data_IF_701525249954
#
_entry.id   IF_701525249954
#
_cell.length_a   1.000
_cell.length_b   1.000
_cell.length_c   1.000
_cell.angle_alpha   90.00
_cell.angle_beta   90.00
_cell.angle_gamma   90.00
#
_symmetry.space_group_name_H-M   'P 1'
#
loop_
_entity.id
_entity.type
_entity.pdbx_description
1 polymer ?
#
# COMPACT_ATOMS: atom_id res chain seq x y z
N UNK A 1 9.04 11.96 -11.92
CA UNK A 1 8.29 11.17 -11.20
C UNK A 1 7.09 11.16 -12.07
N UNK A 2 7.69 10.94 -13.56
CA UNK A 2 6.11 11.12 -14.54
C UNK A 2 6.50 9.51 -15.17
N UNK A 3 7.68 9.01 -15.04
CA UNK A 3 7.22 7.52 -14.91
C UNK A 3 6.62 6.51 -13.80
N UNK A 4 6.48 7.35 -12.92
CA UNK A 4 5.73 6.42 -11.91
C UNK A 4 4.35 5.91 -11.99
N UNK A 5 4.30 4.86 -12.17
CA UNK A 5 2.46 4.13 -12.42
C UNK A 5 2.25 4.45 -11.05
N UNK A 6 2.15 4.83 -9.89
CA UNK A 6 1.30 5.42 -8.66
C UNK A 6 1.57 6.94 -8.64
N UNK A 7 2.43 7.40 -9.20
CA UNK A 7 1.97 8.70 -9.48
C UNK A 7 1.19 9.30 -10.24
N UNK A 8 1.27 8.35 -11.13
CA UNK A 8 -0.03 8.60 -12.68
C UNK A 8 -1.67 8.14 -11.37
N UNK A 9 -1.37 7.01 -10.83
CA UNK A 9 -3.02 7.06 -10.02
C UNK A 9 -3.18 7.90 -9.01
N UNK A 10 -2.29 8.44 -8.60
CA UNK A 10 -2.41 9.43 -7.44
C UNK A 10 -3.47 10.75 -8.19
N UNK A 11 -2.37 11.02 -9.40
CA UNK A 11 -2.68 12.58 -10.10
C UNK A 11 -4.16 12.47 -10.78
N UNK A 12 -4.84 10.91 -10.80
CA UNK A 12 -6.03 10.62 -11.70
C UNK A 12 -5.77 10.10 -13.32
N UNK A 13 -4.46 9.85 -13.51
CA UNK A 13 -4.44 10.09 -14.87
C UNK A 13 -4.56 8.45 -15.43
N UNK A 14 -4.42 7.70 -13.92
CA UNK A 14 -4.24 5.95 -14.21
C UNK A 14 -5.79 5.85 -13.19
N UNK A 15 -6.80 5.39 -14.18
CA UNK A 15 -7.80 4.73 -13.04
C UNK A 15 -7.44 3.81 -11.75
N UNK A 16 -8.07 3.76 -11.00
CA UNK A 16 -8.03 3.02 -9.77
C UNK A 16 -9.33 2.43 -9.01
N UNK A 17 -9.41 1.33 -7.87
CA UNK A 17 -10.70 0.74 -7.35
C UNK A 17 -10.22 1.51 -5.99
N UNK A 18 -10.31 3.05 -5.34
CA UNK A 18 -10.30 3.29 -4.49
C UNK A 18 -10.97 2.94 -3.03
N UNK A 19 -9.95 2.42 -2.07
CA UNK A 19 -10.67 1.99 -0.82
C UNK A 19 -10.42 3.11 0.07
N UNK A 20 -9.49 4.26 -0.25
CA UNK A 20 -9.18 5.25 1.07
C UNK A 20 -8.60 6.18 0.46
N UNK A 21 -8.81 7.59 0.84
CA UNK A 21 -7.52 8.46 0.63
C UNK A 21 -8.17 9.98 1.16
N UNK A 22 -6.47 10.30 1.31
CA UNK A 22 -6.73 11.80 2.11
C UNK A 22 -5.24 12.83 1.37
N UNK A 23 -5.44 13.57 2.01
CA UNK A 23 -4.12 14.41 1.70
C UNK A 23 -2.76 13.92 1.27
N UNK A 24 -2.78 12.64 1.83
CA UNK A 24 -1.00 11.97 2.55
C UNK A 24 -1.44 10.77 1.65
N UNK A 25 -2.30 9.84 1.66
CA UNK A 25 -2.73 8.28 1.88
C UNK A 25 -3.29 8.07 0.45
N UNK A 26 -3.29 7.48 -0.22
CA UNK A 26 -4.10 6.64 -1.40
C UNK A 26 -3.97 5.16 -1.13
N UNK A 27 -4.93 4.28 -0.80
CA UNK A 27 -5.45 2.87 -1.04
C UNK A 27 -6.30 2.85 -1.97
N UNK A 28 -6.13 1.45 -2.89
CA UNK A 28 -6.84 1.27 -3.97
C UNK A 28 -6.45 -0.25 -4.31
N UNK A 29 -7.28 -1.11 -4.62
CA UNK A 29 -7.20 -2.16 -5.01
C UNK A 29 -6.05 -2.86 -6.09
N UNK A 30 -5.26 -3.75 -5.63
CA UNK A 30 -4.48 -4.68 -6.91
C UNK A 30 -5.12 -5.15 -7.90
N UNK A 31 -4.57 -4.85 -9.31
CA UNK A 31 -5.39 -5.32 -10.43
C UNK A 31 -5.01 -6.92 -10.18
N UNK A 32 -4.15 -7.22 -10.20
CA UNK A 32 -3.78 -8.79 -10.25
C UNK A 32 -3.73 -9.24 -8.49
N UNK A 33 -4.69 -9.19 -7.67
CA UNK A 33 -4.85 -9.97 -6.62
C UNK A 33 -4.10 -10.89 -6.26
N UNK A 34 -3.36 -11.71 -5.68
CA UNK A 34 -3.27 -12.61 -4.66
C UNK A 34 -3.60 -13.63 -3.79
N UNK A 35 -4.80 -12.29 -3.21
CA UNK A 35 -5.93 -12.73 -2.36
C UNK A 35 -7.21 -12.13 -2.27
N UNK A 36 -8.24 -13.35 -1.89
CA UNK A 36 -9.91 -12.30 -2.13
C UNK A 36 -9.87 -10.99 -1.79
N UNK A 37 -9.17 -10.05 -0.91
CA UNK A 37 -8.57 -9.28 -0.16
C UNK A 37 -7.24 -9.06 -0.46
N UNK A 38 -6.58 -7.61 -1.54
CA UNK A 38 -5.66 -6.89 -1.88
C UNK A 38 -5.38 -6.24 -1.94
N UNK A 39 -5.10 -4.88 -1.37
CA UNK A 39 -4.97 -3.59 -1.20
C UNK A 39 -3.30 -3.43 -0.98
N UNK A 40 -3.37 -1.92 -2.08
CA UNK A 40 -1.77 -1.13 -1.64
C UNK A 40 -2.35 -0.10 -0.80
N UNK A 41 -1.60 0.02 -0.08
CA UNK A 41 -1.43 1.31 0.43
C UNK A 41 -0.06 2.38 0.39
N UNK A 42 0.23 3.65 -0.11
CA UNK A 42 0.74 4.12 -0.58
C UNK A 42 0.77 5.30 0.14
N UNK A 43 1.60 6.03 0.50
CA UNK A 43 2.17 7.82 0.33
C UNK A 43 1.92 8.24 -1.04
N UNK A 44 1.38 9.54 -0.86
CA UNK A 44 1.32 10.51 -1.97
C UNK A 44 2.51 10.99 -2.25
N UNK A 45 3.21 10.90 -1.07
CA UNK A 45 5.06 11.40 -1.66
C UNK A 45 5.20 10.17 -2.35
N UNK A 46 6.40 10.79 -3.37
CA UNK A 46 7.19 9.75 -4.14
C UNK A 46 8.26 9.64 -3.45
N UNK A 47 8.38 8.47 -2.76
CA UNK A 47 9.32 7.38 -1.86
C UNK A 47 9.52 6.33 -2.99
N UNK A 48 11.11 6.35 -3.05
CA UNK A 48 11.21 5.03 -4.61
C UNK A 48 11.06 3.66 -3.26
N UNK A 49 11.79 3.50 -2.45
CA UNK A 49 11.82 2.51 -1.64
C UNK A 49 12.30 2.85 -0.03
N UNK A 50 11.88 1.51 0.54
CA UNK A 50 12.19 1.94 2.20
C UNK A 50 13.21 2.49 2.84
N UNK A 51 14.52 2.04 1.86
CA UNK A 51 15.76 2.58 2.01
C UNK A 51 15.98 3.99 1.69
N UNK A 52 15.03 4.56 1.14
CA UNK A 52 14.81 6.07 0.99
C UNK A 52 14.10 7.09 2.18
N UNK A 53 13.77 6.15 3.04
CA UNK A 53 12.37 6.85 4.24
C UNK A 53 13.38 7.17 5.02
N UNK A 54 13.17 8.48 5.29
CA UNK A 54 13.54 9.27 6.51
C UNK A 54 13.19 9.74 7.72
N UNK A 55 14.02 10.13 8.71
CA UNK A 55 13.59 10.79 10.36
C UNK A 55 12.27 11.69 9.78
N UNK A 56 11.95 12.61 8.76
CA UNK A 56 11.18 13.43 8.53
C UNK A 56 9.62 12.66 8.22
N UNK A 57 10.23 11.61 7.33
CA UNK A 57 9.24 10.76 6.77
C UNK A 57 8.33 9.96 8.17
N UNK A 58 9.20 9.71 9.10
CA UNK A 58 8.21 8.89 10.26
C UNK A 58 6.53 9.18 10.41
N UNK A 59 6.34 9.90 10.62
CA UNK A 59 4.98 10.48 10.71
C UNK A 59 4.00 9.64 9.76
N UNK A 60 4.37 10.39 8.25
CA UNK A 60 3.75 9.95 7.23
C UNK A 60 3.96 8.02 7.57
N UNK A 61 4.97 7.05 7.72
CA UNK A 61 4.63 5.80 7.48
C UNK A 61 4.22 5.68 8.91
N UNK A 62 4.12 5.81 10.32
CA UNK A 62 3.03 5.93 11.07
C UNK A 62 1.63 6.12 10.43
N UNK A 63 1.35 6.70 10.28
CA UNK A 63 -0.02 7.51 9.23
C UNK A 63 -0.39 6.23 7.94
N UNK A 64 0.84 5.84 7.35
CA UNK A 64 0.08 4.89 6.55
C UNK A 64 -0.23 2.99 7.72
N UNK A 65 0.65 2.88 8.59
CA UNK A 65 -0.13 2.02 9.60
C UNK A 65 -1.40 2.16 10.00
N UNK A 66 -2.00 3.33 10.45
CA UNK A 66 -3.01 3.62 11.12
C UNK A 66 -4.00 3.47 10.20
N UNK A 67 -3.85 3.77 8.64
CA UNK A 67 -5.07 3.90 7.63
C UNK A 67 -5.54 2.38 7.48
N UNK A 68 -4.02 1.32 7.26
CA UNK A 68 -4.09 -0.10 7.27
C UNK A 68 -5.24 -0.32 8.51
N UNK A 69 -4.90 -0.10 9.25
CA UNK A 69 -5.69 -0.61 10.73
C UNK A 69 -7.38 0.15 10.36
N UNK A 70 -7.58 1.26 10.17
CA UNK A 70 -8.95 1.93 9.90
C UNK A 70 -9.47 1.02 8.87
N UNK A 71 -8.95 0.82 7.28
CA UNK A 71 -9.13 0.04 6.55
C UNK A 71 -9.49 -0.87 6.58
N UNK A 72 -8.54 -1.94 7.93
CA UNK A 72 -8.91 -3.60 8.20
C UNK A 72 -10.45 -3.42 9.14
N UNK A 73 -10.59 -2.29 9.76
CA UNK A 73 -11.90 -2.09 10.41
C UNK A 73 -13.08 -2.08 9.58
N UNK A 74 -13.48 -1.00 8.75
CA UNK A 74 -14.03 -0.93 7.37
C UNK A 74 -14.63 -2.14 7.31
N UNK A 75 -13.55 -3.20 6.90
CA UNK A 75 -13.65 -3.97 6.20
C UNK A 75 -14.25 -5.57 6.63
N UNK A 76 -14.15 -5.20 7.85
CA UNK A 76 -14.58 -6.41 8.98
C UNK A 76 -13.27 -7.57 9.07
N UNK A 77 -12.15 -7.34 8.47
CA UNK A 77 -11.50 -8.02 8.76
C UNK A 77 -9.95 -8.03 9.23
N UNK A 78 -10.63 -7.48 10.70
CA UNK A 78 -9.80 -7.26 11.59
C UNK A 78 -9.30 -8.40 12.64
N UNK A 79 -10.77 -9.27 13.15
CA UNK A 79 -11.18 -10.25 13.62
C UNK A 79 -10.07 -11.44 13.21
N UNK A 80 -10.48 -12.04 11.79
CA UNK A 80 -9.35 -12.87 11.35
C UNK A 80 -8.11 -12.39 10.99
N UNK A 81 -7.94 -11.42 10.90
CA UNK A 81 -6.55 -10.72 10.84
C UNK A 81 -6.32 -10.50 9.16
N UNK A 82 -4.76 -10.30 8.90
CA UNK A 82 -4.50 -9.91 7.62
C UNK A 82 -2.79 -9.74 7.61
N UNK A 83 -1.84 -9.78 6.58
CA UNK A 83 -0.91 -9.56 6.31
C UNK A 83 -0.10 -8.57 5.90
N UNK A 84 0.68 -7.56 6.41
CA UNK A 84 1.10 -6.46 5.40
C UNK A 84 2.54 -6.89 5.02
N UNK A 85 2.71 -6.50 3.92
CA UNK A 85 3.93 -6.82 3.34
C UNK A 85 4.54 -5.62 2.61
N UNK A 86 5.68 -4.98 2.78
CA UNK A 86 6.31 -4.19 1.96
C UNK A 86 7.69 -5.01 1.23
N UNK A 87 7.94 -4.90 0.14
CA UNK A 87 9.14 -4.99 -0.82
C UNK A 87 9.79 -4.05 -0.76
N UNK A 88 11.61 -4.38 -0.47
CA UNK A 88 12.70 -2.86 -1.09
C UNK A 88 13.34 -3.49 -2.11
N UNK A 89 13.27 -3.42 -3.09
CA UNK A 89 14.27 -3.55 -4.08
C UNK A 89 14.13 -4.64 -4.85
N UNK A 90 15.35 -4.80 -5.82
CA UNK A 90 14.98 -6.13 -6.73
C UNK A 90 14.88 -7.42 -6.50
N UNK A 91 15.44 -8.08 -5.47
CA UNK A 91 15.28 -9.16 -4.88
C UNK A 91 14.10 -9.39 -3.64
N UNK A 92 13.81 -8.55 -3.71
CA UNK A 92 12.27 -8.62 -2.85
C UNK A 92 10.95 -8.69 -3.84
N UNK A 93 11.23 -8.40 -5.39
CA UNK A 93 10.25 -8.58 -5.75
C UNK A 93 9.50 -7.46 -6.22
N UNK A 94 10.65 -5.93 -5.35
CA UNK A 94 9.88 -4.93 -5.85
C UNK A 94 9.35 -4.60 -6.98
N UNK A 95 8.07 -4.23 -7.87
CA UNK A 95 8.39 -3.67 -9.32
C UNK A 95 7.64 -2.55 -9.48
N UNK A 96 6.98 -1.96 -8.43
CA UNK A 96 6.80 -0.59 -8.97
C UNK A 96 8.01 0.29 -8.21
N UNK A 97 8.62 1.46 -8.27
CA UNK A 97 9.61 2.44 -7.54
C UNK A 97 8.77 3.67 -6.78
N UNK A 98 7.99 3.40 -6.09
CA UNK A 98 7.32 4.21 -5.19
C UNK A 98 6.74 3.20 -3.98
N UNK A 99 6.95 3.32 -2.77
CA UNK A 99 6.55 2.31 -1.80
C UNK A 99 5.45 2.38 -1.57
N UNK A 100 5.01 1.23 -1.60
CA UNK A 100 3.91 0.45 -1.17
C UNK A 100 3.54 -0.74 0.03
N UNK A 101 2.46 -0.27 0.59
CA UNK A 101 2.18 -1.24 1.64
C UNK A 101 1.36 -2.66 1.13
N UNK A 102 1.58 -4.09 0.87
CA UNK A 102 0.21 -5.01 0.33
C UNK A 102 -0.37 -5.03 1.92
N UNK A 103 -1.91 -4.66 1.43
CA UNK A 103 -2.78 -5.84 2.61
C UNK A 103 -3.64 -7.02 2.11
N UNK A 104 -3.24 -7.98 2.76
CA UNK A 104 -3.72 -9.37 2.30
C UNK A 104 -4.91 -10.13 2.77
N UNK A 105 -5.53 -10.29 3.12
CA UNK A 105 -7.04 -10.88 3.58
C UNK A 105 -7.95 -11.50 2.88
N UNK A 106 -8.66 -12.46 3.49
CA UNK A 106 -9.74 -13.13 3.03
C UNK A 106 -9.68 -14.55 2.96
N UNK A 107 -8.28 -14.82 3.27
CA UNK A 107 -8.17 -16.68 3.39
C UNK A 107 -6.96 -16.99 4.16
N UNK A 108 -6.95 -17.86 4.61
CA UNK A 108 -5.62 -18.41 5.34
C UNK A 108 -4.60 -18.08 4.61
N UNK A 109 -3.56 -16.97 4.72
CA UNK A 109 -2.26 -17.27 4.29
C UNK A 109 -1.35 -18.22 4.31
N UNK A 110 -0.20 -18.35 3.08
CA UNK A 110 0.68 -19.33 3.82
C UNK A 110 2.16 -18.68 4.63
N UNK A 111 2.59 -19.85 5.41
CA UNK A 111 3.49 -18.90 6.16
C UNK A 111 4.96 -18.34 5.48
N UNK A 112 5.14 -17.11 5.88
CA UNK A 112 5.89 -16.51 5.28
C UNK A 112 7.53 -16.92 5.97
#
# INVERSE_FOLDING_TARGET
MEDCLFCKIIKGEIPSTKVYEDDEILAFKDINPVAPIHILVIPKKHIKTLLEVTEEDSKLIAKIYMTINKIAKDLGIEKDGFRVVANCGRDSGQEVMHIHFHMLAGKKLEPK
#
